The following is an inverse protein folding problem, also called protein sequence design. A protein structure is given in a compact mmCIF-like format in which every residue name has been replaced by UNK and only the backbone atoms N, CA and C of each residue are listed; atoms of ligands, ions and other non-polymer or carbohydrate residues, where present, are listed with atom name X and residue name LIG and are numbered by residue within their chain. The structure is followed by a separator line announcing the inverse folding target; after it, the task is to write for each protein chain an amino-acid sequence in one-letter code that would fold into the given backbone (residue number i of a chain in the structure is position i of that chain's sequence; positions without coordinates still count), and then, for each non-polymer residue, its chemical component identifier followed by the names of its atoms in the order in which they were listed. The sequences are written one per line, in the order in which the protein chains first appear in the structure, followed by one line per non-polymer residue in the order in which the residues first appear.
data_IF_676806805781
#
_entry.id   IF_676806805781
#
_cell.length_a   1.000
_cell.length_b   1.000
_cell.length_c   1.000
_cell.angle_alpha   90.00
_cell.angle_beta   90.00
_cell.angle_gamma   90.00
#
_symmetry.space_group_name_H-M   'P 1'
#
loop_
_entity.id
_entity.type
_entity.pdbx_description
1 polymer ?
#
# COMPACT_ATOMS: atom_id res chain seq x y z
N UNK A 1 -30.49 20.25 23.65
CA UNK A 1 -29.96 19.79 21.97
C UNK A 1 -28.60 19.71 21.20
N UNK A 2 -28.48 18.71 21.07
CA UNK A 2 -27.19 18.09 20.71
C UNK A 2 -26.66 18.48 19.51
N UNK A 3 -26.16 18.97 19.05
CA UNK A 3 -25.69 18.92 17.66
C UNK A 3 -24.39 18.23 17.27
N UNK A 4 -24.65 16.95 16.68
CA UNK A 4 -23.44 15.98 16.20
C UNK A 4 -22.86 17.05 14.99
N UNK A 5 -21.24 17.47 14.94
CA UNK A 5 -20.87 17.81 13.42
C UNK A 5 -20.47 16.63 12.93
N UNK A 6 -20.83 15.88 11.83
CA UNK A 6 -20.35 15.01 10.84
C UNK A 6 -18.72 15.52 10.15
N UNK A 7 -18.04 15.15 10.60
CA UNK A 7 -16.47 14.56 10.24
C UNK A 7 -16.22 13.58 8.63
N UNK A 8 -17.01 14.35 8.04
CA UNK A 8 -16.72 13.14 6.72
C UNK A 8 -15.19 12.93 6.40
N UNK A 9 -14.61 12.10 6.57
CA UNK A 9 -13.88 11.28 5.99
C UNK A 9 -13.04 11.19 4.83
N UNK A 10 -12.74 12.30 4.15
CA UNK A 10 -12.45 12.41 2.98
C UNK A 10 -11.55 11.79 2.62
N UNK A 11 -11.12 10.55 2.50
CA UNK A 11 -10.37 9.93 2.18
C UNK A 11 -10.41 8.42 1.17
N UNK A 12 -10.72 8.70 0.09
CA UNK A 12 -11.32 7.76 -0.81
C UNK A 12 -10.08 7.38 -1.93
N UNK A 13 -9.20 6.12 -0.94
CA UNK A 13 -8.67 4.71 -1.92
C UNK A 13 -9.17 3.58 -1.41
N UNK A 14 -10.21 3.47 -1.38
CA UNK A 14 -10.95 2.31 -1.57
C UNK A 14 -10.48 1.79 -2.65
N UNK A 15 -9.21 0.99 -2.75
CA UNK A 15 -8.85 0.13 -3.30
C UNK A 15 -8.80 -1.62 -2.65
N UNK A 16 -10.29 -2.07 -2.99
CA UNK A 16 -10.67 -3.64 -2.36
C UNK A 16 -9.84 -4.85 -3.18
N UNK A 17 -8.49 -4.55 -2.71
CA UNK A 17 -8.15 -6.02 -3.76
C UNK A 17 -7.55 -6.70 -3.13
N UNK A 18 -7.67 -8.32 -3.59
CA UNK A 18 -6.27 -8.97 -2.52
C UNK A 18 -4.98 -8.49 -3.34
N UNK A 19 -3.60 -9.16 -2.40
CA UNK A 19 -2.30 -8.78 -3.02
C UNK A 19 -1.94 -9.44 -4.55
N UNK A 20 -2.70 -8.33 -5.82
CA UNK A 20 -1.32 -8.33 -6.73
C UNK A 20 -1.19 -7.04 -7.79
N UNK A 21 -1.92 -6.27 -7.01
CA UNK A 21 -2.09 -4.94 -7.67
C UNK A 21 -1.17 -3.63 -6.93
N UNK A 22 -0.46 -4.15 -6.09
CA UNK A 22 0.25 -2.88 -5.41
C UNK A 22 1.62 -2.68 -5.99
N UNK A 23 1.87 -3.61 -7.41
CA UNK A 23 2.75 -3.30 -8.08
C UNK A 23 2.72 -3.07 -9.11
N UNK A 24 1.44 -2.50 -9.65
CA UNK A 24 1.10 -2.12 -11.33
C UNK A 24 0.73 -0.77 -11.40
N UNK A 25 0.37 -0.09 -9.96
CA UNK A 25 -0.05 1.27 -9.79
C UNK A 25 0.72 2.25 -9.74
N UNK A 26 1.61 2.71 -10.95
CA UNK A 26 2.16 4.01 -10.69
C UNK A 26 1.62 5.28 -9.71
N UNK A 27 1.96 5.19 -8.75
CA UNK A 27 1.32 6.56 -7.66
C UNK A 27 1.42 7.82 -8.49
N UNK A 28 1.30 8.22 -9.69
CA UNK A 28 1.01 9.63 -10.19
C UNK A 28 0.25 10.23 -10.94
N UNK A 29 -1.11 9.77 -10.51
CA UNK A 29 -2.38 9.72 -11.17
C UNK A 29 -3.37 10.33 -10.30
N UNK A 30 -3.07 11.28 -9.40
CA UNK A 30 -4.13 12.03 -8.75
C UNK A 30 -3.96 13.91 -8.67
N UNK A 31 -3.69 14.39 -9.77
CA UNK A 31 -3.72 15.19 -9.42
C UNK A 31 -5.02 15.83 -9.45
N UNK A 32 -5.31 16.43 -8.57
CA UNK A 32 -6.53 17.16 -8.23
C UNK A 32 -7.42 18.34 -8.92
N UNK A 33 -8.59 18.38 -9.54
CA UNK A 33 -9.46 19.70 -10.01
C UNK A 33 -9.41 20.40 -9.43
N UNK A 34 -8.47 21.15 -9.16
CA UNK A 34 -8.55 22.71 -8.75
C UNK A 34 -8.20 23.40 -9.57
N UNK A 35 -8.95 24.10 -10.21
CA UNK A 35 -9.10 25.21 -11.45
C UNK A 35 -8.22 26.24 -10.50
N UNK A 36 -6.82 26.43 -11.07
CA UNK A 36 -6.34 27.87 -10.86
C UNK A 36 -5.88 27.97 -11.85
N UNK A 37 -6.65 29.46 -12.10
CA UNK A 37 -5.70 30.12 -13.66
C UNK A 37 -4.98 31.28 -13.03
N UNK A 38 -3.73 30.92 -13.48
CA UNK A 38 -3.06 32.56 -14.16
C UNK A 38 -1.15 31.85 -14.17
N UNK A 39 -1.41 31.76 -15.87
CA UNK A 39 0.02 31.94 -16.52
C UNK A 39 1.15 31.59 -15.69
N UNK A 40 2.18 30.99 -15.67
CA UNK A 40 3.16 30.98 -17.12
C UNK A 40 3.99 29.51 -16.79
N UNK A 41 4.94 29.37 -17.52
CA UNK A 41 5.89 28.40 -18.20
C UNK A 41 5.63 26.42 -18.15
N UNK A 42 5.97 26.18 -19.08
CA UNK A 42 5.70 24.79 -19.44
C UNK A 42 6.22 23.95 -18.33
N UNK A 43 4.91 23.13 -17.89
CA UNK A 43 5.41 21.96 -17.02
C UNK A 43 6.38 20.90 -17.88
N UNK A 44 7.42 21.49 -17.24
CA UNK A 44 8.61 20.03 -17.20
C UNK A 44 7.85 18.70 -16.36
N UNK A 45 7.27 18.06 -17.13
CA UNK A 45 7.37 16.61 -16.11
C UNK A 45 8.93 16.15 -15.57
N UNK A 46 9.14 16.11 -14.95
CA UNK A 46 10.81 15.82 -14.64
C UNK A 46 10.16 14.20 -15.11
N UNK A 47 10.71 13.84 -15.90
CA UNK A 47 10.83 12.45 -16.05
C UNK A 47 11.96 11.79 -14.99
N UNK A 48 10.73 10.46 -14.15
CA UNK A 48 11.94 10.30 -12.95
C UNK A 48 13.15 9.62 -13.62
N UNK A 49 14.59 9.64 -13.01
CA UNK A 49 15.61 9.23 -13.06
C UNK A 49 15.81 7.78 -13.35
N UNK A 50 16.74 7.23 -14.54
CA UNK A 50 17.08 5.80 -14.48
C UNK A 50 17.35 5.42 -12.86
N UNK A 51 17.89 5.56 -12.38
CA UNK A 51 18.50 5.24 -10.91
C UNK A 51 17.13 5.41 -9.59
N UNK A 52 16.36 6.56 -9.92
CA UNK A 52 14.73 6.40 -9.34
C UNK A 52 14.17 5.19 -9.93
N UNK A 53 13.49 5.20 -11.17
CA UNK A 53 13.13 3.98 -11.97
C UNK A 53 13.26 2.70 -11.63
N UNK A 54 14.99 2.75 -11.15
CA UNK A 54 15.26 1.35 -11.11
C UNK A 54 15.50 1.20 -9.51
N UNK A 55 15.67 2.10 -8.46
CA UNK A 55 14.88 1.89 -6.86
C UNK A 55 13.58 1.24 -6.83
N UNK A 56 12.61 1.70 -7.47
CA UNK A 56 11.45 1.97 -7.30
C UNK A 56 10.93 0.15 -7.80
N UNK A 57 11.78 -0.16 -9.38
CA UNK A 57 11.19 -1.45 -9.21
C UNK A 57 11.60 -2.27 -8.44
N UNK A 58 13.34 -2.20 -7.63
CA UNK A 58 13.55 -3.21 -6.34
C UNK A 58 12.95 -2.91 -5.40
N UNK A 59 12.38 -1.93 -5.17
CA UNK A 59 11.72 -1.54 -3.85
C UNK A 59 10.13 -2.55 -4.15
N UNK A 60 9.80 -2.62 -5.15
CA UNK A 60 8.19 -3.23 -5.52
C UNK A 60 8.54 -4.70 -5.33
N UNK A 61 9.91 -5.47 -5.83
CA UNK A 61 10.19 -6.07 -5.92
C UNK A 61 10.38 -6.89 -4.63
N UNK A 62 10.58 -6.21 -3.59
CA UNK A 62 11.39 -6.19 -2.05
C UNK A 62 9.31 -6.43 -1.40
N UNK A 63 8.75 -5.55 -1.63
CA UNK A 63 7.26 -5.67 -1.43
C UNK A 63 6.69 -6.57 -1.70
N UNK A 64 6.63 -7.32 -3.07
CA UNK A 64 6.12 -8.16 -3.11
C UNK A 64 6.53 -9.35 -2.93
N UNK A 65 7.76 -9.62 -2.14
CA UNK A 65 7.63 -10.86 -1.79
C UNK A 65 8.00 -10.96 -0.05
N UNK A 66 7.87 -9.80 0.36
CA UNK A 66 7.14 -9.52 1.91
C UNK A 66 5.90 -9.82 1.86
N UNK A 67 4.70 -9.70 0.84
CA UNK A 67 3.76 -9.61 0.61
C UNK A 67 2.85 -11.49 0.40
N UNK A 68 4.09 -12.19 -0.41
CA UNK A 68 3.54 -13.70 -0.58
C UNK A 68 4.21 -14.32 0.55
N UNK A 69 5.26 -13.89 1.50
CA UNK A 69 5.67 -14.50 2.96
C UNK A 69 4.69 -14.33 3.98
N UNK A 70 4.55 -13.23 3.78
CA UNK A 70 2.70 -12.97 4.71
C UNK A 70 1.81 -13.54 4.69
N UNK A 71 1.39 -13.84 3.20
CA UNK A 71 0.05 -14.55 2.60
C UNK A 71 0.36 -16.00 2.93
N UNK A 72 1.62 -16.45 2.59
CA UNK A 72 1.62 -18.21 3.01
C UNK A 72 1.75 -18.52 4.34
N UNK A 73 2.07 -17.49 5.32
CA UNK A 73 2.09 -18.03 6.57
C UNK A 73 1.06 -17.99 7.35
N UNK A 74 0.07 -16.53 6.84
CA UNK A 74 -1.49 -16.50 7.20
C UNK A 74 -2.11 -18.17 6.49
N UNK A 75 -1.92 -18.18 5.42
CA UNK A 75 -2.36 -19.34 5.19
C UNK A 75 -1.97 -20.81 5.86
N UNK A 76 -0.77 -20.95 6.39
CA UNK A 76 -0.96 -21.76 6.85
C UNK A 76 -1.43 -22.11 8.85
N UNK A 77 -2.05 -20.87 9.03
CA UNK A 77 -3.02 -20.61 10.50
C UNK A 77 -2.61 -19.09 11.05
N UNK A 78 -3.09 -19.98 12.45
CA UNK A 78 -2.70 -18.04 12.88
C UNK A 78 -1.36 -18.73 13.42
N UNK A 79 -0.69 -17.33 13.39
CA UNK A 79 0.50 -17.04 13.32
C UNK A 79 1.32 -17.13 15.32
N UNK A 80 2.21 -17.92 15.09
CA UNK A 80 3.17 -18.07 16.21
C UNK A 80 3.79 -16.98 16.75
N UNK A 81 4.42 -17.03 18.23
CA UNK A 81 5.31 -15.64 18.09
C UNK A 81 6.60 -15.71 17.24
N UNK A 82 6.67 -16.85 17.39
CA UNK A 82 8.12 -16.89 16.33
C UNK A 82 7.91 -16.83 15.05
N UNK A 83 7.06 -16.94 14.09
CA UNK A 83 6.49 -16.11 12.97
C UNK A 83 6.37 -14.62 13.17
N UNK A 84 5.84 -14.07 13.83
CA UNK A 84 5.78 -12.38 14.39
C UNK A 84 7.57 -11.92 14.05
N UNK A 85 8.50 -12.80 15.10
CA UNK A 85 9.84 -12.50 15.21
C UNK A 85 10.29 -12.85 13.68
N UNK A 86 10.41 -13.93 12.97
CA UNK A 86 10.70 -13.89 11.68
C UNK A 86 10.28 -12.88 10.68
N UNK A 87 8.96 -12.53 10.71
CA UNK A 87 8.62 -11.85 9.78
C UNK A 87 8.79 -9.76 10.51
N UNK A 88 9.44 -9.45 11.46
CA UNK A 88 10.05 -8.34 11.74
C UNK A 88 11.35 -8.37 11.03
N UNK A 89 11.70 -9.77 11.52
CA UNK A 89 13.77 -9.77 10.30
C UNK A 89 12.97 -9.41 9.26
N UNK A 90 12.29 -10.19 8.57
CA UNK A 90 12.41 -10.15 6.98
C UNK A 90 11.69 -8.39 6.60
N UNK A 91 11.43 -7.67 7.47
CA UNK A 91 10.60 -6.80 7.06
C UNK A 91 11.94 -5.83 7.12
N UNK A 92 12.48 -6.09 8.32
CA UNK A 92 14.13 -4.78 8.60
C UNK A 92 14.91 -5.67 6.89
N UNK A 93 15.39 -6.73 6.98
CA UNK A 93 15.91 -7.23 5.33
C UNK A 93 15.18 -6.73 4.26
N UNK A 94 14.14 -6.60 3.74
CA UNK A 94 13.41 -6.09 2.67
C UNK A 94 13.53 -4.57 2.41
N UNK A 95 13.37 -3.65 4.03
CA UNK A 95 13.29 -2.54 3.92
C UNK A 95 12.13 -1.66 3.84
N UNK A 96 10.78 -2.76 4.33
CA UNK A 96 9.37 -2.30 4.37
C UNK A 96 9.28 -1.67 5.56
N UNK A 97 8.36 -0.67 5.20
CA UNK A 97 7.90 0.78 5.94
C UNK A 97 7.04 0.10 7.06
N UNK A 98 6.44 0.79 8.40
CA UNK A 98 5.28 0.38 8.99
C UNK A 98 4.17 0.67 8.09
N UNK A 99 4.44 1.49 7.53
CA UNK A 99 2.76 2.10 6.83
C UNK A 99 2.61 0.62 6.15
N UNK A 100 3.66 0.29 4.98
CA UNK A 100 3.35 -1.09 4.18
C UNK A 100 3.07 -1.95 4.72
N UNK A 101 4.03 -2.16 6.00
CA UNK A 101 3.35 -3.78 7.02
C UNK A 101 2.14 -3.79 7.22
N UNK A 102 1.63 -2.56 7.78
CA UNK A 102 0.10 -2.22 7.66
C UNK A 102 -0.86 -2.51 7.03
N UNK A 103 -0.08 -2.28 5.64
CA UNK A 103 -1.41 -1.74 4.34
C UNK A 103 -1.45 -3.25 4.20
N UNK A 104 -0.14 -4.38 3.95
CA UNK A 104 -0.03 -5.69 3.36
C UNK A 104 -1.08 -6.56 5.07
N UNK A 105 -1.02 -6.13 6.10
CA UNK A 105 -1.91 -7.03 7.32
C UNK A 105 -3.46 -6.49 7.25
N UNK A 106 -3.29 -5.37 6.85
CA UNK A 106 -5.04 -4.56 6.99
C UNK A 106 -5.98 -5.50 5.51
N UNK A 107 -4.77 -5.54 4.05
CA UNK A 107 -5.34 -6.18 3.35
C UNK A 107 -5.64 -8.10 3.33
N UNK A 108 -4.38 -8.32 4.06
CA UNK A 108 -5.13 -9.41 4.22
C UNK A 108 -6.58 -10.04 5.53
N UNK A 109 -6.47 -9.12 6.18
CA UNK A 109 -7.66 -9.25 7.13
C UNK A 109 -8.83 -8.82 6.24
N UNK A 110 -8.95 -7.64 5.18
CA UNK A 110 -10.08 -7.90 4.44
C UNK A 110 -10.06 -9.15 3.37
N UNK A 111 -9.30 -9.78 2.91
CA UNK A 111 -9.34 -10.87 2.23
C UNK A 111 -10.08 -12.04 2.92
N UNK A 112 -9.58 -12.08 4.18
CA UNK A 112 -10.27 -13.06 4.85
C UNK A 112 -11.37 -13.12 5.35
N UNK A 113 -11.82 -11.87 5.41
CA UNK A 113 -13.42 -11.74 5.91
C UNK A 113 -14.28 -11.88 5.00
N UNK A 114 -13.88 -11.68 3.20
CA UNK A 114 -14.64 -11.86 2.12
C UNK A 114 -14.97 -13.20 1.79
N UNK A 115 -13.58 -14.47 1.93
CA UNK A 115 -14.09 -16.00 2.22
C UNK A 115 -14.70 -16.13 3.20
N UNK A 116 -14.52 -16.53 4.22
CA UNK A 116 -15.24 -16.54 5.28
C UNK A 116 -16.94 -16.09 4.78
N UNK A 117 -17.56 -15.34 4.01
CA UNK A 117 -18.63 -14.95 3.50
C UNK A 117 -19.70 -15.61 2.97
N UNK A 118 -19.07 -16.99 1.99
CA UNK A 118 -19.52 -17.35 0.81
C UNK A 118 -20.31 -19.22 1.31
#
# INVERSE_FOLDING_TARGET
MSSVGSCSVVGSYGHNLPCPNLCDKNLEDLHSDAESSNGSEYKIKDSPSYDEKFGVEVHRSKLHAYCSTVEALYSAGPLSWEDEENLTSLRDELHISDDEHLMVLRNLTYVNSRIVSN
#
